data_IF_099478873006
#
_entry.id   IF_099478873006
#
_cell.length_a   1.000
_cell.length_b   1.000
_cell.length_c   1.000
_cell.angle_alpha   90.00
_cell.angle_beta   90.00
_cell.angle_gamma   90.00
#
_symmetry.space_group_name_H-M   'P 1'
#
loop_
_entity.id
_entity.type
_entity.pdbx_description
1 polymer ?
#
# COMPACT_ATOMS: atom_id res chain seq x y z
N UNK A 1 -11.34 13.12 -25.23
CA UNK A 1 -11.85 12.73 -24.03
C UNK A 1 -11.07 13.35 -22.79
N UNK A 2 -12.70 13.91 -22.39
CA UNK A 2 -12.18 15.54 -20.97
C UNK A 2 -11.28 15.28 -20.14
N UNK A 3 -10.39 15.75 -19.70
CA UNK A 3 -9.32 15.98 -18.46
C UNK A 3 -10.17 16.42 -17.40
N UNK A 4 -10.51 15.83 -16.66
CA UNK A 4 -11.16 16.26 -15.79
C UNK A 4 -10.27 17.30 -14.96
N UNK A 5 -10.56 18.34 -14.61
CA UNK A 5 -9.82 19.42 -13.81
C UNK A 5 -9.19 19.14 -12.68
N UNK A 6 -7.59 19.20 -12.29
CA UNK A 6 -7.23 18.52 -11.60
C UNK A 6 -7.80 18.86 -9.99
N UNK A 7 -8.25 20.02 -9.82
CA UNK A 7 -8.56 20.47 -8.94
C UNK A 7 -10.45 19.59 -8.33
N UNK A 8 -11.30 19.48 -9.36
CA UNK A 8 -12.24 18.62 -8.97
C UNK A 8 -11.68 16.88 -8.60
N UNK A 9 -10.65 16.12 -9.43
CA UNK A 9 -10.35 15.15 -9.41
C UNK A 9 -10.40 15.03 -8.18
N UNK A 10 -9.36 16.02 -7.21
CA UNK A 10 -8.67 15.95 -5.73
C UNK A 10 -9.81 16.37 -5.11
N UNK A 11 -10.77 16.95 -5.35
CA UNK A 11 -11.84 16.94 -4.73
C UNK A 11 -12.55 16.01 -4.22
N UNK A 12 -13.17 15.11 -5.05
CA UNK A 12 -14.10 13.89 -5.61
C UNK A 12 -12.96 12.77 -4.69
N UNK A 13 -10.80 12.83 -5.01
CA UNK A 13 -10.75 12.13 -4.03
C UNK A 13 -10.95 12.01 -2.60
N UNK A 14 -11.08 13.52 -2.35
CA UNK A 14 -10.72 13.91 -0.98
C UNK A 14 -12.03 12.97 -0.58
N UNK A 15 -13.39 13.28 -0.91
CA UNK A 15 -14.49 12.84 -0.81
C UNK A 15 -14.85 11.68 -0.55
N UNK A 16 -14.21 10.81 -1.35
CA UNK A 16 -14.07 9.08 -1.50
C UNK A 16 -13.13 9.05 -0.63
N UNK A 17 -12.10 9.22 0.09
CA UNK A 17 -11.19 9.46 1.16
C UNK A 17 -11.92 9.07 2.53
N UNK A 18 -12.56 10.01 2.78
CA UNK A 18 -13.71 10.62 4.06
C UNK A 18 -14.38 9.52 4.30
N UNK A 19 -15.14 9.01 2.63
CA UNK A 19 -15.95 7.60 2.98
C UNK A 19 -15.43 6.56 3.17
N UNK A 20 -14.59 6.44 3.35
CA UNK A 20 -13.45 4.85 2.94
C UNK A 20 -13.47 5.07 4.48
N UNK A 21 -12.64 5.77 4.97
CA UNK A 21 -12.34 6.29 6.00
C UNK A 21 -13.14 5.93 7.44
N UNK A 22 -14.46 6.44 7.13
CA UNK A 22 -16.01 6.37 7.82
C UNK A 22 -15.96 4.76 7.98
N UNK A 23 -16.09 4.11 6.81
CA UNK A 23 -15.90 2.53 6.97
C UNK A 23 -15.64 1.94 8.02
N UNK A 24 -14.28 2.59 8.30
CA UNK A 24 -13.07 1.71 9.27
C UNK A 24 -13.39 2.42 10.53
N UNK A 25 -14.73 2.71 10.71
CA UNK A 25 -14.43 3.49 12.44
C UNK A 25 -16.13 2.17 12.67
N UNK A 26 -15.86 1.64 13.78
CA UNK A 26 -16.32 0.30 14.65
C UNK A 26 -15.54 -1.23 14.09
N UNK A 27 -15.36 -1.16 12.75
CA UNK A 27 -14.55 -2.81 12.37
C UNK A 27 -13.46 -2.90 13.40
N UNK A 28 -12.96 -4.45 13.47
CA UNK A 28 -11.92 -4.77 14.21
C UNK A 28 -10.52 -4.05 12.97
N UNK A 29 -9.78 -3.49 13.53
CA UNK A 29 -8.28 -3.07 12.80
C UNK A 29 -7.54 -3.77 13.15
N UNK A 30 -6.63 -3.82 12.09
CA UNK A 30 -5.37 -4.73 12.39
C UNK A 30 -4.24 -3.77 12.78
N UNK A 31 -3.52 -4.61 14.29
CA UNK A 31 -2.70 -3.64 15.03
C UNK A 31 -1.45 -4.00 14.03
N UNK A 32 -1.28 -4.67 13.08
CA UNK A 32 -0.04 -5.17 12.70
C UNK A 32 -0.07 -4.66 10.68
N UNK A 33 0.52 -4.14 10.11
CA UNK A 33 0.82 -4.44 8.80
C UNK A 33 2.11 -4.13 8.82
N UNK A 34 2.37 -5.14 7.53
CA UNK A 34 3.62 -5.82 6.86
C UNK A 34 3.52 -5.13 5.44
N UNK A 35 4.13 -4.14 5.27
CA UNK A 35 3.78 -3.88 3.44
C UNK A 35 5.35 -4.21 2.71
N UNK A 36 5.49 -4.64 1.72
CA UNK A 36 6.51 -4.51 0.69
C UNK A 36 6.71 -3.59 -0.55
N UNK A 37 7.41 -2.90 -0.38
CA UNK A 37 7.39 -1.96 -0.86
C UNK A 37 8.74 -2.04 -2.65
N UNK A 38 7.83 -2.68 -3.53
CA UNK A 38 8.84 -3.27 -4.68
C UNK A 38 7.84 -2.09 -5.97
N UNK A 39 8.74 -2.08 -7.20
CA UNK A 39 8.39 -1.40 -8.24
C UNK A 39 9.41 -0.02 -8.61
N UNK A 40 9.74 0.40 -7.41
CA UNK A 40 10.73 1.93 -7.95
C UNK A 40 11.74 1.66 -8.95
N UNK A 41 12.42 0.81 -9.28
CA UNK A 41 13.00 0.52 -10.40
C UNK A 41 11.98 0.87 -11.66
N UNK A 42 10.67 -0.04 -11.75
CA UNK A 42 9.94 0.24 -13.17
C UNK A 42 8.94 1.55 -13.44
N UNK A 43 8.78 2.24 -11.49
CA UNK A 43 8.02 3.39 -11.77
C UNK A 43 9.16 4.50 -12.09
N UNK A 44 10.43 4.14 -12.03
CA UNK A 44 11.45 5.37 -12.39
C UNK A 44 11.79 5.17 -14.36
N UNK A 45 11.51 4.62 -14.57
CA UNK A 45 11.49 3.96 -16.00
C UNK A 45 10.58 4.57 -16.90
N UNK A 46 9.61 4.05 -15.79
CA UNK A 46 7.61 4.79 -16.66
C UNK A 46 7.26 6.17 -16.72
N UNK A 47 8.09 6.83 -15.33
CA UNK A 47 7.86 8.36 -15.31
C UNK A 47 9.22 8.94 -15.88
N UNK A 48 9.77 8.43 -17.00
CA UNK A 48 10.61 8.76 -17.59
C UNK A 48 12.16 9.50 -17.04
N UNK A 49 12.44 8.73 -15.74
CA UNK A 49 13.72 9.07 -15.34
C UNK A 49 14.75 8.65 -16.23
N UNK A 50 15.94 9.17 -16.29
CA UNK A 50 17.17 8.64 -16.94
C UNK A 50 18.29 7.80 -16.02
N UNK A 51 17.92 8.00 -14.61
CA UNK A 51 18.30 7.31 -13.54
C UNK A 51 17.35 6.54 -12.62
N UNK A 52 17.48 5.38 -12.40
CA UNK A 52 16.75 4.41 -11.50
C UNK A 52 16.58 4.62 -10.15
N UNK A 53 17.93 5.22 -9.79
CA UNK A 53 17.77 5.74 -8.17
C UNK A 53 17.11 6.67 -7.82
N UNK A 54 16.44 7.73 -8.57
CA UNK A 54 15.35 8.44 -8.50
C UNK A 54 14.23 7.57 -7.77
N UNK A 55 13.87 6.55 -8.49
CA UNK A 55 12.88 5.63 -8.29
C UNK A 55 12.91 5.17 -6.75
N UNK A 56 14.13 5.00 -6.21
CA UNK A 56 14.53 4.69 -4.83
C UNK A 56 14.28 5.87 -3.68
N UNK A 57 15.04 6.78 -4.12
CA UNK A 57 14.67 8.24 -3.45
C UNK A 57 13.48 8.63 -3.16
N UNK A 58 12.15 8.87 -4.59
CA UNK A 58 11.14 8.67 -4.35
C UNK A 58 10.11 7.44 -3.73
N UNK A 59 10.74 6.15 -3.45
CA UNK A 59 10.27 5.51 -2.51
C UNK A 59 10.70 5.36 -1.03
N UNK A 60 11.57 6.18 -0.83
CA UNK A 60 12.62 6.59 0.64
C UNK A 60 11.62 7.38 0.55
N UNK A 61 11.46 8.69 0.35
CA UNK A 61 10.09 9.68 0.24
C UNK A 61 8.74 8.98 1.04
N UNK A 62 8.58 7.74 -0.11
CA UNK A 62 7.24 7.23 0.29
C UNK A 62 7.05 6.58 1.30
N UNK A 63 8.05 6.39 2.15
CA UNK A 63 7.99 5.19 3.69
C UNK A 63 7.65 6.37 4.30
N UNK A 64 7.89 7.73 4.67
CA UNK A 64 7.43 8.42 5.73
C UNK A 64 5.97 9.40 5.58
N UNK A 65 5.47 9.08 4.30
CA UNK A 65 4.33 9.86 3.92
C UNK A 65 3.72 9.00 4.45
N UNK A 66 3.58 6.86 3.81
CA UNK A 66 2.99 6.18 4.81
C UNK A 66 2.86 6.03 6.00
N UNK A 67 4.24 6.14 6.79
CA UNK A 67 4.42 6.13 8.29
C UNK A 67 3.22 7.14 9.05
N UNK A 68 3.21 8.44 8.21
CA UNK A 68 2.36 9.47 8.76
C UNK A 68 0.79 9.04 8.61
N UNK A 69 0.30 7.88 7.97
CA UNK A 69 -0.65 7.76 7.31
C UNK A 69 -0.80 6.61 8.98
N UNK A 70 -0.48 5.79 9.21
CA UNK A 70 -0.77 4.60 9.94
C UNK A 70 -0.24 5.09 11.47
N UNK A 71 0.01 6.75 11.54
CA UNK A 71 -0.21 7.44 12.88
C UNK A 71 -1.12 8.18 12.91
N UNK A 72 -1.59 8.62 11.80
CA UNK A 72 -2.98 9.60 11.85
C UNK A 72 -4.10 9.23 12.69
N UNK A 73 -4.57 7.64 12.77
CA UNK A 73 -5.61 6.85 13.18
C UNK A 73 -5.24 7.02 14.52
N UNK A 74 -5.73 7.57 15.54
CA UNK A 74 -5.36 7.47 17.17
C UNK A 74 -5.48 5.85 17.42
N UNK A 75 -4.43 4.90 17.79
CA UNK A 75 -4.23 3.91 18.56
C UNK A 75 -2.79 3.14 18.06
N UNK A 76 -2.21 3.78 17.08
CA UNK A 76 -0.70 3.48 17.29
C UNK A 76 -0.43 1.91 16.13
N UNK A 77 -0.82 2.37 14.76
CA UNK A 77 -0.09 1.04 14.07
C UNK A 77 0.38 0.56 13.89
N UNK A 78 1.69 -0.54 14.57
CA UNK A 78 2.70 -1.22 14.19
C UNK A 78 3.12 -1.58 12.83
N UNK A 79 4.14 -0.89 11.89
CA UNK A 79 4.18 -1.12 10.48
C UNK A 79 5.70 -2.14 10.71
N UNK A 80 6.12 -2.96 9.96
CA UNK A 80 6.92 -3.56 9.08
C UNK A 80 6.98 -3.17 8.04
N UNK A 81 8.13 -2.65 7.32
CA UNK A 81 8.39 -2.27 6.32
C UNK A 81 9.73 -3.38 5.72
N UNK A 82 9.35 -3.70 4.36
CA UNK A 82 10.43 -4.62 3.99
C UNK A 82 10.63 -3.45 2.43
N UNK A 83 11.56 -3.39 2.10
CA UNK A 83 12.32 -3.06 0.78
C UNK A 83 12.47 -4.44 0.24
N UNK A 84 11.74 -4.60 -1.14
CA UNK A 84 12.45 -6.02 -1.88
C UNK A 84 13.75 -5.91 -2.81
N UNK A 85 14.14 -6.20 -2.67
CA UNK A 85 15.91 -6.07 -3.72
C UNK A 85 15.22 -7.65 -4.58
N UNK A 86 13.68 -7.14 -5.66
CA UNK A 86 13.75 -8.14 -6.15
C UNK A 86 14.21 -8.05 -7.47
N UNK A 87 15.04 -9.22 -8.14
CA UNK A 87 15.42 -8.85 -9.34
C UNK A 87 14.27 -9.28 -10.72
N UNK A 88 15.10 -8.68 -11.57
CA UNK A 88 13.79 -8.59 -13.08
C UNK A 88 13.18 -9.82 -12.98
N UNK A 89 11.87 -10.06 -12.93
CA UNK A 89 10.85 -10.94 -13.28
C UNK A 89 10.08 -11.78 -12.62
N UNK A 90 9.87 -11.80 -11.41
CA UNK A 90 9.27 -12.23 -10.41
C UNK A 90 7.51 -12.41 -10.17
N UNK A 91 7.01 -10.06 -10.34
CA UNK A 91 5.79 -9.81 -10.17
C UNK A 91 5.08 -9.77 -11.59
N UNK A 92 5.55 -10.65 -12.33
CA UNK A 92 4.16 -10.64 -13.35
C UNK A 92 3.66 -11.77 -13.77
N UNK A 93 3.39 -12.87 -13.16
CA UNK A 93 3.52 -14.11 -13.20
C UNK A 93 2.04 -14.72 -12.67
N UNK A 94 1.58 -13.75 -11.74
CA UNK A 94 0.34 -13.88 -11.22
C UNK A 94 0.25 -14.67 -9.99
N UNK A 95 2.06 -15.29 -9.43
CA UNK A 95 2.31 -15.61 -7.87
C UNK A 95 2.11 -14.90 -7.02
N UNK A 96 1.38 -14.61 -5.87
CA UNK A 96 1.41 -13.74 -5.02
C UNK A 96 3.00 -14.53 -3.98
N UNK A 97 3.87 -13.84 -4.02
CA UNK A 97 4.53 -14.52 -3.11
C UNK A 97 5.60 -13.52 -2.06
N UNK A 98 5.82 -14.22 -1.16
CA UNK A 98 6.36 -13.02 0.28
C UNK A 98 7.56 -12.97 0.22
N UNK A 99 8.45 -13.22 -0.74
CA UNK A 99 9.60 -13.05 -1.05
C UNK A 99 10.66 -13.07 0.08
N UNK A 100 9.98 -13.92 1.01
CA UNK A 100 10.86 -14.34 1.87
C UNK A 100 10.91 -13.32 3.25
N UNK A 101 9.96 -12.38 3.27
CA UNK A 101 9.33 -11.44 4.20
C UNK A 101 8.48 -12.08 5.03
N UNK A 102 8.98 -11.94 6.27
CA UNK A 102 8.55 -12.55 7.64
C UNK A 102 7.97 -13.83 7.51
N UNK A 103 8.12 -14.53 6.81
CA UNK A 103 7.74 -16.16 6.38
C UNK A 103 6.66 -16.47 8.02
N UNK A 104 7.53 -16.35 8.85
CA UNK A 104 6.64 -16.95 10.22
C UNK A 104 5.49 -16.18 11.09
N UNK A 105 6.08 -14.89 10.76
CA UNK A 105 4.90 -13.72 11.32
C UNK A 105 4.16 -13.78 10.47
N UNK A 106 4.12 -13.68 9.38
CA UNK A 106 3.21 -13.51 7.98
C UNK A 106 2.22 -14.90 7.70
N UNK A 107 2.32 -15.85 8.30
CA UNK A 107 1.91 -17.61 8.40
C UNK A 107 0.34 -17.27 8.61
N UNK A 108 -0.43 -16.77 9.21
CA UNK A 108 -1.82 -16.32 9.22
C UNK A 108 -1.67 -14.93 8.76
N UNK A 109 -1.10 -14.08 8.82
CA UNK A 109 -1.14 -12.82 8.06
C UNK A 109 -2.16 -12.70 6.76
N UNK A 110 -3.13 -11.55 6.48
CA UNK A 110 -4.08 -11.94 5.34
C UNK A 110 -3.12 -10.79 4.43
N UNK A 111 -2.92 -11.56 3.16
CA UNK A 111 -2.23 -10.92 2.01
C UNK A 111 -3.46 -10.30 0.89
N UNK A 112 -2.84 -8.96 0.94
CA UNK A 112 -3.37 -7.87 0.32
C UNK A 112 -2.31 -7.11 -1.27
N UNK A 113 -2.86 -7.56 -2.25
CA UNK A 113 -2.10 -6.95 -3.27
C UNK A 113 -2.85 -5.44 -3.87
N UNK A 114 -1.97 -4.53 -4.35
CA UNK A 114 -2.22 -3.56 -4.38
C UNK A 114 -1.42 -2.95 -5.90
N UNK A 115 -1.92 -3.50 -7.06
CA UNK A 115 -1.40 -2.79 -8.63
C UNK A 115 -1.30 -1.38 -8.89
N UNK A 116 -0.72 -0.99 -7.75
CA UNK A 116 0.33 0.17 -8.21
C UNK A 116 1.93 -0.01 -7.93
N UNK A 117 2.94 1.24 -8.35
CA UNK A 117 4.05 0.86 -7.55
C UNK A 117 4.03 1.56 -6.70
N UNK A 118 5.44 1.55 -5.97
CA UNK A 118 5.55 2.01 -4.90
C UNK A 118 5.15 3.44 -4.53
N UNK A 119 6.07 4.54 -5.27
CA UNK A 119 6.26 5.74 -5.21
C UNK A 119 4.82 6.14 -5.53
N UNK A 120 3.90 5.59 -6.43
CA UNK A 120 2.62 5.90 -6.95
C UNK A 120 2.02 5.88 -5.84
N UNK A 121 1.95 4.94 -4.66
CA UNK A 121 0.87 4.55 -3.54
C UNK A 121 0.37 5.96 -2.97
N UNK A 122 -0.88 5.67 -2.93
CA UNK A 122 -2.17 6.77 -2.04
C UNK A 122 -2.39 6.42 -1.07
N UNK A 123 -3.41 7.34 -0.24
CA UNK A 123 -3.57 7.29 1.20
C UNK A 123 -4.84 6.20 0.81
N UNK A 124 -6.29 6.70 -0.47
CA UNK A 124 -6.95 5.53 -0.77
C UNK A 124 -6.48 4.54 -0.59
N UNK A 125 -5.47 3.76 -1.64
CA UNK A 125 -5.11 2.61 -1.80
C UNK A 125 -4.87 1.99 -0.31
N UNK A 126 -4.32 2.67 0.33
CA UNK A 126 -4.01 1.83 2.06
C UNK A 126 -5.24 1.82 2.66
N UNK A 127 -6.68 2.77 2.92
CA UNK A 127 -7.36 2.91 3.11
C UNK A 127 -8.39 1.59 2.50
N UNK A 128 -8.26 1.10 1.35
CA UNK A 128 -8.85 -0.17 0.17
C UNK A 128 -8.43 -1.11 1.02
N UNK A 129 -6.91 -1.46 1.28
CA UNK A 129 -6.78 -2.33 1.77
C UNK A 129 -6.93 -2.44 3.20
N UNK A 130 -6.92 -1.89 4.12
CA UNK A 130 -7.65 -1.67 5.19
C UNK A 130 -8.69 -2.10 5.51
N UNK A 131 -9.82 -1.63 4.19
CA UNK A 131 -11.12 -1.88 4.41
C UNK A 131 -11.41 -3.43 3.78
N UNK A 132 -10.55 -4.17 3.20
CA UNK A 132 -10.48 -5.33 2.32
C UNK A 132 -10.34 -6.37 3.71
N UNK A 133 -9.28 -6.01 4.92
CA UNK A 133 -9.38 -6.58 5.93
C UNK A 133 -10.01 -6.76 6.82
N UNK A 134 -10.64 -5.76 7.24
CA UNK A 134 -12.71 -5.04 7.89
C UNK A 134 -13.67 -5.95 7.88
N UNK A 135 -14.06 -5.92 5.97
CA UNK A 135 -14.89 -6.42 5.89
C UNK A 135 -14.90 -7.75 5.46
N UNK A 136 -13.79 -8.83 5.85
CA UNK A 136 -13.56 -9.94 5.67
C UNK A 136 -14.13 -10.68 7.02
N UNK A 137 -14.91 -11.98 6.45
CA UNK A 137 -15.36 -12.71 7.83
C UNK A 137 -14.39 -13.87 8.01
N UNK A 138 -14.11 -13.18 9.55
CA UNK A 138 -12.75 -14.00 10.56
C UNK A 138 -13.29 -15.44 10.78
N UNK A 139 -12.22 -16.08 9.78
CA UNK A 139 -12.92 -17.49 10.31
C UNK A 139 -12.13 -17.66 11.72
N UNK A 140 -12.92 -17.80 12.57
CA UNK A 140 -12.58 -18.26 13.84
C UNK A 140 -12.32 -19.50 13.99
N UNK A 141 -10.79 -20.24 14.13
CA UNK A 141 -10.90 -21.80 14.22
C UNK A 141 -11.73 -22.37 13.93
N UNK A 142 -12.29 -23.39 13.14
CA UNK A 142 -12.51 -24.94 13.27
C UNK A 142 -10.54 -25.16 13.00
#
# INVERSE_FOLDING_TARGET
>A
MKLLPLFLRKAIEAVYERRLAATLVGPPRSQHVGIMVDGNRRWARKAGHTDVREGYRAGGAKVTTFLGWCTAGRGGLKVDVAVGYGGRREITSGEQRLSGFRLWQSAYAEMHRVDCYWPAFRHVDFLRALRSYADRERRFGK
#
